data_IF_646534717644
#
_entry.id   IF_646534717644
#
_cell.length_a   1.000
_cell.length_b   1.000
_cell.length_c   1.000
_cell.angle_alpha   90.00
_cell.angle_beta   90.00
_cell.angle_gamma   90.00
#
_symmetry.space_group_name_H-M   'P 1'
#
loop_
_entity.id
_entity.type
_entity.pdbx_description
1 polymer ?
#
# COMPACT_ATOMS: atom_id res chain seq x y z
N UNK A 1 -19.60 -1.31 8.70
CA UNK A 1 -17.84 -0.87 8.59
C UNK A 1 -17.26 -1.28 7.24
N UNK A 2 -16.87 -0.28 6.67
CA UNK A 2 -16.46 -0.31 5.15
C UNK A 2 -15.16 -0.94 5.30
N UNK A 3 -14.88 -1.76 4.21
CA UNK A 3 -13.64 -3.14 4.82
C UNK A 3 -12.75 -2.90 2.92
N UNK A 4 -11.73 -2.23 3.30
CA UNK A 4 -10.80 -1.64 2.20
C UNK A 4 -10.60 -2.94 1.17
N UNK A 5 -9.80 -3.74 1.94
CA UNK A 5 -9.27 -5.13 1.69
C UNK A 5 -10.07 -6.03 0.98
N UNK A 6 -9.78 -6.80 0.06
CA UNK A 6 -10.49 -8.02 -0.12
C UNK A 6 -10.30 -8.83 0.71
N UNK A 7 -11.57 -9.74 0.89
CA UNK A 7 -11.62 -10.96 1.14
C UNK A 7 -12.80 -11.41 0.71
N UNK A 8 -13.24 -12.75 1.40
CA UNK A 8 -14.56 -13.71 0.46
C UNK A 8 -15.65 -12.82 1.15
N UNK A 9 -15.49 -11.94 1.57
CA UNK A 9 -16.60 -10.97 2.27
C UNK A 9 -17.12 -10.07 1.21
N UNK A 10 -16.12 -9.27 0.67
CA UNK A 10 -15.76 -8.11 0.01
C UNK A 10 -14.45 -8.12 -0.93
N UNK A 11 -15.10 -9.22 -1.92
CA UNK A 11 -14.90 -9.26 -3.36
C UNK A 11 -14.21 -8.11 -4.49
N UNK A 12 -14.74 -7.31 -3.73
CA UNK A 12 -14.24 -6.19 -4.87
C UNK A 12 -13.63 -4.55 -4.11
N UNK A 13 -12.95 -5.59 -2.63
CA UNK A 13 -12.39 -4.75 -1.92
C UNK A 13 -10.59 -4.68 -2.78
N UNK A 14 -9.28 -3.83 -2.07
CA UNK A 14 -8.28 -4.00 -2.89
C UNK A 14 -7.17 -5.09 -1.96
N UNK A 15 -6.85 -5.67 -3.40
CA UNK A 15 -5.22 -6.32 -2.31
C UNK A 15 -4.30 -5.24 -1.45
N UNK A 16 -3.82 -6.00 -0.66
CA UNK A 16 -3.15 -4.89 0.53
C UNK A 16 -2.04 -4.21 -0.61
N UNK A 17 -1.35 -4.60 -1.16
CA UNK A 17 -0.12 -4.25 -2.25
C UNK A 17 -0.67 -3.38 -2.68
N UNK A 18 -2.08 -3.18 -3.64
CA UNK A 18 -2.55 -2.67 -5.01
C UNK A 18 -2.80 -1.17 -3.79
N UNK A 19 -3.50 -1.32 -2.52
CA UNK A 19 -3.64 -0.18 -2.16
C UNK A 19 -2.58 0.77 -1.21
N UNK A 20 -1.99 0.02 -1.17
CA UNK A 20 -0.37 0.56 -0.24
C UNK A 20 0.01 1.47 -1.60
N UNK A 21 0.28 0.85 -2.98
CA UNK A 21 0.69 1.39 -3.78
C UNK A 21 -0.08 2.99 -4.43
N UNK A 22 -1.51 2.90 -3.85
CA UNK A 22 -2.20 3.92 -4.23
C UNK A 22 -1.99 5.33 -2.96
N UNK A 23 -1.82 4.61 -2.20
CA UNK A 23 -1.52 5.24 -1.38
C UNK A 23 0.16 6.28 -1.51
N UNK A 24 1.10 5.14 -1.78
CA UNK A 24 2.15 5.33 -2.29
C UNK A 24 2.22 6.91 -3.53
N UNK A 25 1.65 6.15 -4.18
CA UNK A 25 1.46 7.27 -5.27
C UNK A 25 0.83 8.63 -5.20
N UNK A 26 -0.40 8.65 -4.34
CA UNK A 26 -1.02 10.30 -3.82
C UNK A 26 0.15 10.82 -2.92
N UNK A 27 1.02 10.13 -2.13
CA UNK A 27 2.01 10.95 -1.33
C UNK A 27 2.93 11.32 -2.31
N UNK A 28 3.49 10.62 -3.68
CA UNK A 28 3.97 11.26 -4.11
C UNK A 28 3.82 12.73 -5.27
N UNK A 29 2.58 12.19 -5.57
CA UNK A 29 1.84 13.36 -6.30
C UNK A 29 1.99 14.70 -5.37
N UNK A 30 1.53 14.66 -4.15
CA UNK A 30 1.07 15.70 -2.69
C UNK A 30 2.83 16.26 -2.35
N UNK A 31 3.83 15.84 -2.71
CA UNK A 31 5.02 16.10 -2.34
C UNK A 31 5.54 16.97 -3.54
N UNK A 32 5.38 16.52 -4.64
CA UNK A 32 5.68 17.44 -6.03
C UNK A 32 5.03 18.76 -5.63
N UNK A 33 3.76 18.75 -5.12
CA UNK A 33 3.34 20.30 -5.75
C UNK A 33 3.93 20.97 -4.41
N UNK A 34 4.67 20.83 -3.57
CA UNK A 34 5.41 21.58 -1.94
C UNK A 34 6.99 21.60 -2.67
N UNK A 35 7.33 20.09 -3.62
CA UNK A 35 9.34 20.28 -3.74
C UNK A 35 9.93 21.17 -3.95
N UNK A 36 9.10 22.14 -4.54
CA UNK A 36 9.86 23.75 -5.11
C UNK A 36 9.89 24.93 -3.65
N UNK A 37 9.24 24.51 -2.48
CA UNK A 37 8.84 25.38 -1.34
C UNK A 37 10.09 24.98 -0.40
N UNK A 38 10.80 26.69 -0.23
CA UNK A 38 12.01 26.37 0.26
C UNK A 38 12.05 26.77 1.89
N UNK A 39 10.95 26.80 2.27
CA UNK A 39 10.36 27.14 3.60
C UNK A 39 10.79 25.98 4.70
N UNK A 40 11.52 26.36 5.97
CA UNK A 40 11.98 24.81 6.96
C UNK A 40 10.56 24.13 7.12
N UNK A 41 9.47 24.34 7.31
CA UNK A 41 8.50 23.60 7.10
C UNK A 41 8.39 22.31 6.22
N UNK A 42 8.15 23.19 4.80
CA UNK A 42 8.17 22.24 3.56
C UNK A 42 8.69 21.15 3.35
N UNK A 43 10.41 21.68 3.55
CA UNK A 43 11.29 20.71 3.85
C UNK A 43 11.66 19.61 4.51
N UNK A 44 10.95 19.92 6.31
CA UNK A 44 10.49 19.01 6.53
C UNK A 44 9.27 18.08 6.47
N UNK A 45 8.32 18.66 6.00
CA UNK A 45 7.26 17.62 5.44
C UNK A 45 7.62 17.04 3.82
N UNK A 46 8.67 17.25 3.06
CA UNK A 46 9.27 16.46 2.07
C UNK A 46 10.11 15.67 2.83
N UNK A 47 10.90 15.73 3.66
CA UNK A 47 11.80 14.92 4.10
C UNK A 47 10.81 13.56 4.84
N UNK A 48 10.04 13.95 5.72
CA UNK A 48 8.75 12.91 6.14
C UNK A 48 8.50 11.83 5.48
N UNK A 49 7.81 12.31 4.29
CA UNK A 49 7.56 11.95 3.04
C UNK A 49 8.22 10.84 2.80
N UNK A 50 9.21 11.01 2.65
CA UNK A 50 10.29 10.34 1.72
C UNK A 50 10.75 9.18 2.47
N UNK A 51 11.17 9.33 3.81
CA UNK A 51 10.96 8.40 5.11
C UNK A 51 9.52 7.46 4.59
N UNK A 52 8.73 7.81 4.67
CA UNK A 52 7.05 7.19 4.49
C UNK A 52 7.18 6.54 3.39
N UNK A 53 7.89 6.98 2.17
CA UNK A 53 7.46 6.11 0.80
C UNK A 53 8.63 4.90 1.13
N UNK A 54 9.84 5.31 1.69
CA UNK A 54 10.99 4.26 2.16
C UNK A 54 9.99 3.08 2.74
N UNK A 55 9.57 2.93 3.56
CA UNK A 55 8.45 2.23 4.22
C UNK A 55 7.32 1.23 4.25
N UNK A 56 6.54 2.22 2.75
CA UNK A 56 5.84 2.15 1.99
C UNK A 56 6.34 0.94 1.38
N UNK A 57 7.30 1.38 0.65
CA UNK A 57 8.11 -0.04 -0.80
C UNK A 57 8.35 -0.72 0.14
N UNK A 58 8.93 -1.21 1.32
CA UNK A 58 9.09 -2.27 1.98
C UNK A 58 7.50 -3.19 2.58
N UNK A 59 6.58 -2.69 2.72
CA UNK A 59 5.64 -2.52 3.35
C UNK A 59 4.78 -3.60 1.56
N UNK A 60 4.81 -3.20 0.40
CA UNK A 60 4.45 -3.21 -0.78
C UNK A 60 5.16 -4.57 -1.12
N UNK A 61 6.28 -4.73 -0.66
CA UNK A 61 7.20 -6.18 -1.02
C UNK A 61 6.82 -7.33 -0.35
N UNK A 62 6.49 -6.56 1.29
CA UNK A 62 5.99 -7.53 2.01
C UNK A 62 4.50 -8.39 1.63
N UNK A 63 3.49 -7.17 1.30
CA UNK A 63 2.57 -7.65 1.01
C UNK A 63 2.12 -8.80 -0.08
N UNK A 64 3.68 -8.00 -1.21
CA UNK A 64 3.28 -8.80 -2.64
C UNK A 64 3.96 -10.12 -2.10
N UNK A 65 4.82 -10.58 -1.33
CA UNK A 65 5.69 -11.84 -1.04
C UNK A 65 4.28 -12.83 -0.28
N UNK A 66 3.88 -12.35 0.99
CA UNK A 66 2.47 -12.73 1.50
C UNK A 66 1.18 -13.05 0.14
N UNK A 67 1.01 -12.48 -0.24
CA UNK A 67 0.04 -12.84 -1.52
C UNK A 67 0.53 -14.13 -2.02
N UNK A 68 2.19 -14.19 -2.97
CA UNK A 68 2.95 -15.29 -3.23
C UNK A 68 2.97 -16.63 -2.58
N UNK A 69 2.73 -16.14 -1.30
CA UNK A 69 2.53 -17.42 -0.11
C UNK A 69 1.48 -17.62 -0.21
N UNK A 70 0.50 -17.79 -0.01
CA UNK A 70 -0.83 -17.77 -0.30
C UNK A 70 -1.34 -18.35 -1.46
N UNK A 71 -0.50 -18.03 -2.49
CA UNK A 71 -1.19 -18.23 -4.39
C UNK A 71 -0.04 -19.38 -4.17
N UNK A 72 0.74 -19.85 -3.65
CA UNK A 72 1.84 -21.29 -3.84
C UNK A 72 1.33 -22.37 -2.62
N UNK A 73 0.53 -21.53 -1.86
CA UNK A 73 0.17 -23.26 -0.77
C UNK A 73 -1.21 -23.30 -0.83
N UNK A 74 -1.93 -22.34 -1.42
CA UNK A 74 -3.55 -22.74 -1.69
C UNK A 74 -3.71 -22.74 -3.02
N UNK A 75 -3.20 -22.84 -3.61
CA UNK A 75 -3.67 -22.42 -5.43
C UNK A 75 -4.09 -21.41 -5.67
N UNK A 76 -4.35 -20.99 -6.84
CA UNK A 76 -4.73 -19.72 -7.49
C UNK A 76 -6.65 -19.97 -7.40
N UNK A 77 -7.40 -20.50 -6.84
CA UNK A 77 -8.40 -20.63 -7.07
C UNK A 77 -9.12 -19.29 -5.92
N UNK A 78 -9.99 -19.01 -6.56
CA UNK A 78 -10.72 -17.56 -6.08
C UNK A 78 -11.15 -18.26 -4.09
N UNK A 79 -10.95 -19.43 -3.84
CA UNK A 79 -10.81 -20.05 -2.71
C UNK A 79 -10.15 -19.38 -1.39
N UNK A 80 -8.89 -19.27 -2.42
CA UNK A 80 -7.41 -19.04 -1.52
C UNK A 80 -7.75 -17.66 -0.33
N UNK A 81 -7.36 -17.61 0.58
CA UNK A 81 -7.21 -16.73 1.69
C UNK A 81 -6.43 -15.75 1.37
N UNK A 82 -6.77 -14.06 1.40
CA UNK A 82 -5.78 -13.04 1.31
C UNK A 82 -5.69 -11.76 2.47
N UNK A 83 -4.77 -11.63 2.33
CA UNK A 83 -4.34 -10.61 3.01
C UNK A 83 -5.62 -9.55 2.85
N UNK A 84 -5.75 -9.64 4.63
CA UNK A 84 -7.02 -8.80 4.98
C UNK A 84 -8.29 -9.64 5.44
N UNK A 85 -8.11 -11.21 5.16
CA UNK A 85 -9.28 -11.91 5.60
C UNK A 85 -9.01 -12.35 6.68
N UNK A 86 -10.43 -11.91 7.30
CA UNK A 86 -10.70 -12.42 9.15
C UNK A 86 -9.92 -13.94 9.33
#
# INVERSE_FOLDING_TARGET
>A
MTHFLSTDENPDGYKLEDILSIIRQDIIHRAGKIAGDNRPEARRVIANNMRILDKLTDCIELAEDSTDTLNRSFGQSGKAPRIGAA
#
